data_IF_901052972141
#
_entry.id   IF_901052972141
#
_cell.length_a   1.000
_cell.length_b   1.000
_cell.length_c   1.000
_cell.angle_alpha   90.00
_cell.angle_beta   90.00
_cell.angle_gamma   90.00
#
_symmetry.space_group_name_H-M   'P 1'
#
loop_
_entity.id
_entity.type
_entity.pdbx_description
1 polymer ?
#
# COMPACT_ATOMS: atom_id res chain seq x y z
N UNK A 1 35.51 -3.49 -5.36
CA UNK A 1 34.25 -3.26 -6.70
C UNK A 1 33.41 -3.34 -5.24
N UNK A 2 32.17 -2.43 -5.54
CA UNK A 2 31.27 -2.41 -4.55
C UNK A 2 30.66 -3.54 -5.20
N UNK A 3 29.70 -3.79 -4.45
CA UNK A 3 28.66 -5.09 -3.83
C UNK A 3 27.54 -4.57 -5.27
N UNK A 4 26.99 -3.41 -5.06
CA UNK A 4 26.06 -2.61 -5.98
C UNK A 4 26.89 -2.92 -7.41
N UNK A 5 27.87 -2.53 -7.72
CA UNK A 5 28.46 -2.27 -8.90
C UNK A 5 28.50 -3.26 -9.33
N UNK A 6 29.07 -5.00 -8.69
CA UNK A 6 28.83 -6.09 -9.13
C UNK A 6 27.36 -6.26 -9.24
N UNK A 7 26.15 -5.92 -8.98
CA UNK A 7 24.88 -6.45 -8.99
C UNK A 7 24.49 -5.73 -10.40
N UNK A 8 24.90 -4.20 -10.82
CA UNK A 8 24.79 -3.37 -11.73
C UNK A 8 25.18 -4.23 -13.40
N UNK A 9 26.34 -4.57 -12.99
CA UNK A 9 27.06 -5.29 -14.42
C UNK A 9 26.24 -6.68 -14.53
N UNK A 10 26.01 -8.27 -13.48
CA UNK A 10 24.99 -8.96 -13.53
C UNK A 10 24.25 -8.26 -14.10
N UNK A 11 23.19 -7.94 -14.00
CA UNK A 11 22.20 -7.46 -14.03
C UNK A 11 21.55 -7.21 -15.53
N UNK A 12 22.56 -5.62 -16.06
CA UNK A 12 23.10 -5.35 -17.17
C UNK A 12 23.35 -6.76 -18.11
N UNK A 13 24.05 -7.64 -17.66
CA UNK A 13 24.92 -8.29 -19.02
C UNK A 13 23.72 -9.86 -18.95
N UNK A 14 22.92 -9.87 -17.48
CA UNK A 14 21.75 -10.74 -17.81
C UNK A 14 20.91 -10.31 -19.02
N UNK A 15 20.22 -9.22 -18.77
CA UNK A 15 19.32 -8.53 -19.31
C UNK A 15 19.93 -8.03 -21.01
N UNK A 16 21.16 -8.31 -21.26
CA UNK A 16 21.89 -7.17 -22.26
C UNK A 16 21.13 -7.61 -23.84
N UNK A 17 19.94 -8.14 -23.91
CA UNK A 17 19.21 -8.74 -25.09
C UNK A 17 17.53 -8.73 -25.15
N UNK A 18 17.44 -7.99 -23.96
CA UNK A 18 15.74 -7.39 -23.57
C UNK A 18 15.74 -6.48 -23.78
N UNK A 19 14.39 -5.55 -24.30
CA UNK A 19 13.87 -5.05 -24.27
C UNK A 19 12.27 -4.70 -23.35
N UNK A 20 12.38 -3.75 -23.19
CA UNK A 20 10.61 -2.96 -22.18
C UNK A 20 9.54 -3.20 -23.40
N UNK A 21 8.83 -4.02 -22.97
CA UNK A 21 7.35 -4.42 -23.98
C UNK A 21 7.28 -3.15 -24.55
N UNK A 22 6.97 -3.80 -26.03
CA UNK A 22 6.60 -2.69 -26.25
C UNK A 22 7.10 -1.37 -26.81
N UNK A 23 8.40 -1.50 -27.00
CA UNK A 23 9.39 -0.43 -27.56
C UNK A 23 11.02 -1.05 -27.46
N UNK A 24 11.90 0.21 -27.63
CA UNK A 24 13.29 0.02 -27.49
C UNK A 24 14.12 -0.29 -26.69
N UNK A 25 13.28 0.37 -25.55
CA UNK A 25 13.94 0.89 -24.49
C UNK A 25 15.25 -0.30 -23.84
N UNK A 26 15.95 -0.78 -23.63
CA UNK A 26 16.58 -1.63 -22.67
C UNK A 26 15.76 -2.24 -21.46
N UNK A 27 15.68 -3.24 -21.80
CA UNK A 27 15.11 -3.75 -20.19
C UNK A 27 15.92 -3.64 -19.08
N UNK A 28 16.89 -3.25 -18.47
CA UNK A 28 18.03 -3.01 -17.48
C UNK A 28 17.67 -1.59 -17.20
N UNK A 29 16.95 -0.73 -18.05
CA UNK A 29 16.91 0.57 -17.33
C UNK A 29 15.37 0.27 -16.11
N UNK A 30 14.71 -0.88 -16.02
CA UNK A 30 13.37 -0.96 -15.26
C UNK A 30 14.48 -1.51 -14.06
N UNK A 31 15.29 -2.49 -13.57
CA UNK A 31 15.71 -2.91 -12.56
C UNK A 31 16.25 -1.52 -12.29
N UNK A 32 17.25 -0.59 -12.99
CA UNK A 32 17.86 0.83 -12.48
C UNK A 32 16.81 1.39 -11.78
N UNK A 33 15.77 1.29 -12.27
CA UNK A 33 14.84 2.79 -11.71
C UNK A 33 14.10 2.02 -10.54
N UNK A 34 14.40 0.33 -10.48
CA UNK A 34 13.72 0.23 -8.80
C UNK A 34 14.80 -0.05 -8.20
N UNK A 35 16.02 -0.06 -7.82
CA UNK A 35 17.36 0.21 -7.38
C UNK A 35 17.54 1.89 -7.12
N UNK A 36 17.22 2.63 -7.71
CA UNK A 36 16.78 4.26 -6.85
C UNK A 36 15.86 4.29 -6.76
N UNK A 37 14.47 3.70 -6.79
CA UNK A 37 13.55 4.00 -5.94
C UNK A 37 13.94 3.41 -4.13
N UNK A 38 14.39 2.38 -4.46
CA UNK A 38 14.76 1.79 -3.51
C UNK A 38 15.60 2.53 -2.22
N UNK A 39 17.40 3.08 -3.20
CA UNK A 39 18.19 4.04 -2.63
C UNK A 39 17.07 5.42 -2.05
N UNK A 40 16.29 6.06 -2.67
CA UNK A 40 15.90 6.98 -2.48
C UNK A 40 14.83 6.66 -1.34
N UNK A 41 14.32 5.65 -1.07
CA UNK A 41 13.40 5.62 0.10
C UNK A 41 14.82 4.65 1.28
N UNK A 42 15.84 4.89 1.03
CA UNK A 42 17.14 4.20 2.23
C UNK A 42 16.63 2.90 2.62
N UNK A 43 16.29 1.97 1.79
CA UNK A 43 16.70 0.78 2.15
C UNK A 43 17.98 0.35 2.19
N UNK A 44 18.03 -0.76 2.79
CA UNK A 44 18.94 -1.60 3.02
C UNK A 44 20.05 -1.95 1.66
N UNK A 45 21.27 -2.12 1.55
CA UNK A 45 21.93 -2.24 0.33
C UNK A 45 21.21 -3.94 -0.30
N UNK A 46 21.02 -5.05 0.59
CA UNK A 46 20.84 -6.11 0.23
C UNK A 46 20.02 -6.00 -0.60
N UNK A 47 18.43 -5.17 -0.27
CA UNK A 47 16.86 -4.60 -0.88
C UNK A 47 17.30 -4.09 -2.16
N UNK A 48 18.26 -3.04 -2.19
CA UNK A 48 18.77 -2.45 -3.33
C UNK A 48 19.33 -3.33 -4.35
N UNK A 49 20.06 -4.40 -4.27
CA UNK A 49 21.02 -5.39 -4.82
C UNK A 49 19.67 -5.98 -5.33
N UNK A 50 18.77 -6.22 -4.50
CA UNK A 50 17.53 -7.54 -4.89
C UNK A 50 16.63 -6.88 -6.16
N UNK A 51 16.84 -5.36 -5.92
CA UNK A 51 15.80 -4.80 -7.04
C UNK A 51 16.70 -4.92 -8.11
N UNK A 52 18.10 -4.47 -8.77
CA UNK A 52 18.42 -4.73 -9.60
C UNK A 52 18.51 -6.05 -10.09
N UNK A 53 18.45 -7.30 -9.59
CA UNK A 53 18.40 -8.29 -9.95
C UNK A 53 16.51 -9.02 -9.73
N UNK A 54 15.84 -8.86 -9.35
CA UNK A 54 14.41 -8.98 -9.22
C UNK A 54 13.95 -10.36 -10.40
N UNK A 55 14.07 -9.45 -11.18
CA UNK A 55 13.98 -10.61 -12.70
C UNK A 55 14.75 -11.37 -13.49
N UNK A 56 15.72 -11.33 -12.56
CA UNK A 56 16.90 -12.52 -13.32
C UNK A 56 16.67 -13.78 -13.43
N UNK A 57 16.05 -14.42 -12.09
CA UNK A 57 15.35 -15.44 -12.00
C UNK A 57 14.65 -15.77 -12.90
N UNK A 58 13.43 -14.52 -13.16
CA UNK A 58 12.02 -14.82 -14.09
C UNK A 58 12.15 -15.20 -15.11
N UNK A 59 13.28 -13.86 -16.09
CA UNK A 59 13.64 -13.31 -17.57
C UNK A 59 14.36 -14.18 -17.53
N UNK A 60 16.00 -14.99 -17.35
CA UNK A 60 16.93 -14.92 -17.66
C UNK A 60 17.47 -16.37 -17.28
N UNK A 61 18.60 -16.81 -17.73
CA UNK A 61 19.08 -17.99 -18.12
C UNK A 61 20.01 -18.11 -16.07
N UNK A 62 19.69 -17.44 -15.45
CA UNK A 62 20.41 -16.90 -14.12
C UNK A 62 20.15 -17.87 -12.94
N UNK A 63 20.57 -18.20 -12.27
CA UNK A 63 20.03 -19.96 -11.72
C UNK A 63 20.46 -19.25 -9.78
N UNK A 64 19.58 -19.80 -9.59
CA UNK A 64 19.56 -19.27 -7.63
C UNK A 64 21.01 -19.78 -7.32
N UNK A 65 22.08 -20.32 -7.36
CA UNK A 65 23.46 -20.76 -7.32
C UNK A 65 24.08 -19.35 -7.63
N UNK A 66 24.05 -18.96 -8.91
CA UNK A 66 24.64 -17.77 -9.16
C UNK A 66 24.67 -16.62 -8.20
N UNK A 67 23.18 -16.46 -7.88
CA UNK A 67 22.89 -15.41 -7.03
C UNK A 67 23.54 -15.39 -5.40
N UNK A 68 23.37 -16.56 -5.04
CA UNK A 68 23.72 -17.19 -3.54
C UNK A 68 25.05 -16.96 -3.40
N UNK A 69 26.24 -17.60 -5.07
CA UNK A 69 27.71 -17.73 -4.52
C UNK A 69 28.03 -15.89 -4.90
N UNK A 70 27.51 -15.31 -5.83
CA UNK A 70 27.76 -13.90 -6.23
C UNK A 70 27.41 -12.69 -5.10
N UNK A 71 25.89 -13.30 -4.34
CA UNK A 71 25.34 -11.91 -3.50
C UNK A 71 25.25 -12.31 -2.25
N UNK A 72 25.10 -13.39 -1.98
CA UNK A 72 24.94 -13.98 -0.90
C UNK A 72 23.50 -14.05 -0.64
N UNK A 73 23.00 -15.17 0.46
CA UNK A 73 21.47 -15.73 0.99
C UNK A 73 20.59 -14.87 0.96
N UNK A 74 20.71 -13.10 1.59
CA UNK A 74 20.00 -12.70 1.81
C UNK A 74 19.02 -12.09 0.35
N UNK A 75 20.26 -11.62 -0.74
CA UNK A 75 19.80 -11.12 -1.75
C UNK A 75 19.16 -12.13 -2.25
N UNK A 76 19.73 -13.87 -2.79
CA UNK A 76 18.79 -14.59 -3.36
C UNK A 76 17.31 -14.93 -2.56
N UNK A 77 17.19 -14.59 -1.27
CA UNK A 77 15.72 -14.79 -0.57
C UNK A 77 15.06 -13.64 -1.04
N UNK A 78 15.57 -12.43 -1.21
CA UNK A 78 14.67 -11.09 -1.33
C UNK A 78 14.26 -11.51 -3.22
N UNK A 79 15.21 -11.85 -4.12
CA UNK A 79 14.61 -12.09 -5.29
C UNK A 79 13.63 -13.03 -5.95
N UNK A 80 14.09 -14.05 -4.84
CA UNK A 80 12.64 -14.85 -4.57
C UNK A 80 11.61 -14.75 -4.07
N UNK A 81 11.80 -14.12 -3.40
CA UNK A 81 10.16 -13.72 -2.87
C UNK A 81 9.12 -12.48 -3.63
N UNK A 82 10.50 -11.94 -4.48
CA UNK A 82 9.68 -10.75 -5.41
C UNK A 82 9.01 -11.74 -7.03
N UNK A 83 10.12 -12.90 -7.09
CA UNK A 83 9.40 -13.95 -8.33
C UNK A 83 8.27 -14.25 -8.30
N UNK A 84 6.88 -14.06 -9.49
CA UNK A 84 6.05 -14.76 -9.24
C UNK A 84 5.88 -16.63 -9.51
N UNK A 85 5.16 -16.79 -8.53
CA UNK A 85 5.10 -18.20 -8.76
C UNK A 85 4.46 -19.14 -10.51
N UNK A 86 4.61 -20.27 -10.13
CA UNK A 86 4.56 -21.20 -11.62
C UNK A 86 3.68 -20.22 -12.58
N UNK A 87 4.55 -20.54 -13.96
CA UNK A 87 3.42 -19.10 -15.14
C UNK A 87 3.24 -20.06 -15.55
N UNK A 88 2.21 -21.23 -15.33
CA UNK A 88 1.44 -22.13 -16.31
C UNK A 88 0.02 -22.01 -15.31
N UNK A 89 0.13 -21.34 -13.67
CA UNK A 89 -1.23 -20.93 -13.66
C UNK A 89 -1.65 -19.11 -14.15
N UNK A 90 -3.04 -19.21 -14.16
CA UNK A 90 -3.64 -18.16 -14.54
C UNK A 90 -2.88 -16.54 -14.03
N UNK A 91 -3.09 -15.67 -15.33
CA UNK A 91 -2.94 -14.40 -14.33
C UNK A 91 -3.41 -14.03 -12.97
N UNK A 92 -4.65 -14.24 -12.64
CA UNK A 92 -5.48 -14.03 -11.60
C UNK A 92 -5.23 -14.60 -10.48
N UNK A 93 -4.61 -16.40 -10.48
CA UNK A 93 -4.41 -17.04 -9.54
C UNK A 93 -3.22 -16.32 -8.89
N UNK A 94 -1.65 -16.04 -10.28
CA UNK A 94 -0.90 -15.56 -9.65
C UNK A 94 -0.98 -14.10 -8.88
N UNK A 95 -1.56 -12.97 -9.23
CA UNK A 95 -1.68 -12.18 -8.72
C UNK A 95 -2.26 -11.98 -7.03
N UNK A 96 -3.18 -13.24 -7.08
CA UNK A 96 -4.17 -13.58 -5.92
C UNK A 96 -3.25 -13.98 -4.81
N UNK A 97 -2.20 -15.13 -5.74
CA UNK A 97 -1.13 -15.06 -4.32
C UNK A 97 0.23 -14.28 -4.38
N UNK A 98 0.09 -13.35 -5.01
CA UNK A 98 1.25 -12.41 -4.81
C UNK A 98 0.49 -11.40 -3.62
N UNK A 99 -0.72 -10.99 -3.70
CA UNK A 99 -1.62 -10.21 -2.95
C UNK A 99 -1.53 -10.64 -1.28
N UNK A 100 -1.74 -11.83 -1.23
CA UNK A 100 -1.92 -12.74 -0.10
C UNK A 100 -0.83 -13.09 0.70
N UNK A 101 0.78 -13.69 -0.62
CA UNK A 101 1.67 -13.55 0.38
C UNK A 101 2.52 -12.26 0.76
N UNK A 102 2.29 -11.27 0.02
CA UNK A 102 2.58 -9.93 0.50
C UNK A 102 1.86 -9.46 2.34
N UNK A 103 1.16 -10.10 2.33
CA UNK A 103 0.14 -9.78 4.28
C UNK A 103 1.28 -10.23 5.33
N UNK A 104 1.94 -11.21 4.49
CA UNK A 104 2.80 -12.13 5.76
C UNK A 104 4.32 -11.63 5.20
N UNK A 105 4.80 -11.28 3.99
CA UNK A 105 5.91 -10.91 3.94
C UNK A 105 6.83 -9.79 4.56
N UNK A 106 8.61 -10.15 4.86
CA UNK A 106 8.79 -9.39 5.58
C UNK A 106 8.91 -7.95 4.44
N UNK A 107 9.57 -6.72 6.17
CA UNK A 107 9.60 -5.64 5.21
C UNK A 107 10.40 -5.32 3.96
N UNK A 108 11.40 -6.31 4.01
CA UNK A 108 12.72 -5.47 2.82
C UNK A 108 12.20 -6.58 1.81
N UNK A 109 11.37 -7.35 1.66
CA UNK A 109 10.24 -8.37 0.46
C UNK A 109 9.14 -7.21 -0.53
N UNK A 110 8.63 -6.75 0.99
CA UNK A 110 7.39 -5.47 0.29
C UNK A 110 7.98 -4.01 0.24
N UNK A 111 9.05 -3.75 0.70
CA UNK A 111 9.54 -2.65 0.17
C UNK A 111 10.32 -3.13 -1.51
N UNK A 112 10.82 -3.83 -1.86
CA UNK A 112 11.45 -4.58 -3.10
C UNK A 112 10.30 -4.44 -4.30
N UNK A 113 9.27 -5.59 -3.72
CA UNK A 113 7.80 -5.40 -4.86
C UNK A 113 6.83 -4.28 -4.82
N UNK A 114 6.94 -3.55 -3.75
CA UNK A 114 6.53 -1.86 -3.55
C UNK A 114 7.66 -0.72 -4.86
N UNK A 115 8.78 -1.20 -4.62
CA UNK A 115 8.78 -0.57 -5.98
C UNK A 115 9.24 -0.56 -7.08
N UNK A 116 9.25 -2.16 -7.41
CA UNK A 116 8.87 -2.78 -8.98
C UNK A 116 7.43 -2.20 -9.27
N UNK A 117 6.91 -2.01 -8.72
CA UNK A 117 5.30 -2.13 -8.43
C UNK A 117 4.74 -0.11 -8.93
N UNK A 118 5.53 0.12 -8.38
CA UNK A 118 6.09 1.86 -8.28
C UNK A 118 6.52 1.98 -9.85
N UNK A 119 7.64 1.32 -10.13
CA UNK A 119 8.15 1.74 -11.08
C UNK A 119 7.90 1.26 -12.23
N UNK A 120 6.69 0.51 -12.56
CA UNK A 120 5.75 0.10 -13.50
C UNK A 120 4.86 1.57 -13.66
N UNK A 121 3.92 1.25 -12.45
CA UNK A 121 2.78 2.43 -12.74
C UNK A 121 3.44 3.66 -13.57
N UNK A 122 4.53 3.83 -12.87
CA UNK A 122 4.87 5.41 -13.55
C UNK A 122 5.01 5.19 -14.90
N UNK A 123 5.73 4.05 -14.98
CA UNK A 123 6.44 3.93 -16.56
C UNK A 123 4.45 3.62 -17.38
N UNK A 124 3.32 2.77 -16.72
CA UNK A 124 2.03 3.11 -17.37
C UNK A 124 1.39 4.42 -17.43
N UNK A 125 1.73 5.36 -16.51
CA UNK A 125 1.13 6.71 -16.54
C UNK A 125 2.05 7.34 -17.61
N UNK A 126 3.26 7.12 -17.66
CA UNK A 126 4.12 8.00 -18.97
C UNK A 126 3.47 7.66 -20.21
N UNK A 127 3.34 6.46 -20.09
CA UNK A 127 2.56 5.76 -21.57
C UNK A 127 1.00 6.26 -21.72
N UNK A 128 0.05 6.22 -21.10
CA UNK A 128 -0.93 6.97 -20.65
C UNK A 128 -0.91 8.36 -21.40
N UNK A 129 -0.17 9.21 -20.87
CA UNK A 129 -0.27 10.34 -21.45
C UNK A 129 -0.11 10.52 -22.82
N UNK A 130 0.86 9.84 -23.56
CA UNK A 130 0.77 9.73 -25.01
C UNK A 130 -0.28 8.62 -25.48
N UNK A 131 -0.73 7.93 -24.99
CA UNK A 131 -1.45 6.94 -26.12
C UNK A 131 -3.28 7.00 -25.64
N UNK A 132 -2.87 7.41 -24.11
CA UNK A 132 -4.55 7.59 -23.84
C UNK A 132 -4.72 5.88 -23.50
N UNK A 133 -6.60 5.70 -23.47
CA UNK A 133 -6.39 4.24 -23.51
C UNK A 133 -6.05 3.16 -24.06
N UNK A 134 -5.58 3.86 -25.35
CA UNK A 134 -4.61 2.45 -26.05
C UNK A 134 -3.42 1.73 -25.42
N UNK A 135 -2.97 2.50 -24.64
CA UNK A 135 -2.10 2.21 -23.77
C UNK A 135 -2.62 0.43 -22.93
N UNK A 136 -3.66 0.67 -22.81
CA UNK A 136 -4.41 -0.69 -22.04
C UNK A 136 -4.30 -2.39 -23.09
N UNK A 137 -4.22 -2.01 -24.15
CA UNK A 137 -3.95 -2.66 -25.65
C UNK A 137 -2.22 -3.68 -25.37
N UNK A 138 -1.46 -2.84 -24.30
CA UNK A 138 -0.13 -3.68 -24.31
C UNK A 138 -0.29 -4.45 -23.09
N UNK A 139 -1.68 -4.70 -22.06
CA UNK A 139 -1.67 -5.41 -21.65
C UNK A 139 -2.37 -6.81 -21.90
N UNK A 140 -2.06 -7.78 -21.27
CA UNK A 140 -3.16 -8.79 -21.69
C UNK A 140 -4.35 -9.13 -21.04
N UNK A 141 -4.24 -8.10 -19.93
CA UNK A 141 -5.81 -7.69 -18.95
C UNK A 141 -6.03 -5.75 -19.12
N UNK A 142 -6.84 -5.86 -19.59
CA UNK A 142 -7.46 -4.34 -19.27
C UNK A 142 -7.56 -3.50 -17.73
N UNK A 143 -7.91 -2.22 -18.22
CA UNK A 143 -7.73 -1.30 -17.03
C UNK A 143 -8.21 -2.13 -15.95
N UNK A 144 -9.76 -2.52 -15.89
CA UNK A 144 -10.06 -2.93 -14.63
C UNK A 144 -9.24 -3.67 -13.66
N UNK A 145 -8.53 -4.65 -14.05
CA UNK A 145 -8.18 -5.89 -13.97
C UNK A 145 -6.84 -5.75 -12.96
N UNK A 146 -6.12 -4.60 -13.96
CA UNK A 146 -4.72 -3.57 -13.51
C UNK A 146 -5.15 -2.67 -12.16
N UNK A 147 -6.18 -1.87 -12.65
CA UNK A 147 -7.11 -1.31 -11.48
C UNK A 147 -7.13 -2.37 -9.79
N UNK A 148 -7.93 -3.11 -10.56
CA UNK A 148 -8.05 -4.14 -9.06
C UNK A 148 -6.65 -4.62 -8.37
N UNK A 149 -5.87 -4.82 -9.49
CA UNK A 149 -4.43 -5.69 -8.78
C UNK A 149 -3.96 -4.34 -7.85
N UNK A 150 -3.64 -3.27 -8.26
CA UNK A 150 -2.57 -1.98 -8.10
C UNK A 150 -4.07 -1.27 -6.77
N UNK A 151 -4.76 -1.49 -6.76
CA UNK A 151 -5.35 -1.08 -5.26
C UNK A 151 -5.43 -2.03 -4.74
N UNK A 152 -5.54 -3.32 -4.70
CA UNK A 152 -4.89 -4.37 -3.53
C UNK A 152 -4.06 -4.64 -3.47
N UNK A 153 -2.54 -3.96 -3.97
CA UNK A 153 -1.50 -4.09 -3.83
C UNK A 153 -0.77 -3.24 -2.31
N UNK A 154 -1.92 -1.68 -2.35
CA UNK A 154 -1.64 -1.18 -1.34
C UNK A 154 -2.07 -1.57 0.32
N UNK A 155 -3.45 -2.57 0.32
CA UNK A 155 -3.93 -3.26 1.21
C UNK A 155 -3.00 -4.20 1.40
N UNK A 156 -2.48 -5.08 0.75
CA UNK A 156 -1.75 -5.93 1.20
C UNK A 156 -0.17 -5.88 1.51
N UNK A 157 0.50 -4.95 1.08
CA UNK A 157 1.49 -4.02 1.49
C UNK A 157 1.59 -3.77 3.02
N UNK A 158 0.80 -2.91 2.97
CA UNK A 158 0.05 -2.05 4.30
C UNK A 158 0.00 -3.00 5.52
N UNK A 159 -0.88 -4.27 5.00
CA UNK A 159 -1.65 -4.97 6.02
C UNK A 159 -0.90 -5.58 7.03
N UNK A 160 0.58 -5.89 7.00
CA UNK A 160 1.51 -6.48 8.55
C UNK A 160 1.99 -4.67 9.43
N UNK A 161 2.71 -3.95 8.07
CA UNK A 161 2.95 -2.42 8.70
C UNK A 161 2.62 -1.49 7.72
N UNK A 162 3.15 0.07 8.38
CA UNK A 162 3.36 1.00 6.97
C UNK A 162 4.64 1.23 6.95
N UNK A 163 5.10 1.40 6.02
CA UNK A 163 6.62 2.05 5.89
C UNK A 163 6.13 3.19 4.37
N UNK A 164 7.37 4.30 4.85
CA UNK A 164 7.68 5.20 4.04
C UNK A 164 7.51 5.44 2.67
N UNK A 165 7.79 4.27 1.75
CA UNK A 165 7.83 3.91 0.09
C UNK A 165 6.08 3.65 -0.18
N UNK A 166 5.22 3.04 0.85
CA UNK A 166 4.39 2.86 0.71
C UNK A 166 3.22 3.95 0.08
N UNK A 167 3.72 4.77 1.44
CA UNK A 167 2.76 6.25 1.29
C UNK A 167 3.36 6.92 -0.54
N UNK A 168 4.66 6.84 -0.89
CA UNK A 168 4.26 7.16 -2.68
C UNK A 168 3.78 6.58 -3.74
N UNK A 169 3.92 5.13 -3.32
CA UNK A 169 2.65 4.22 -3.86
C UNK A 169 1.69 4.01 -3.81
N UNK A 170 0.94 4.64 -2.34
CA UNK A 170 -0.63 4.52 -2.54
C UNK A 170 -1.17 6.04 -2.89
N UNK A 171 -0.39 7.09 -3.01
CA UNK A 171 -0.90 7.97 -4.00
C UNK A 171 -0.76 8.03 -5.28
N UNK A 172 0.20 7.49 -5.62
CA UNK A 172 0.19 7.32 -7.11
C UNK A 172 -0.67 6.11 -7.81
N UNK A 173 -0.79 5.31 -7.33
CA UNK A 173 -2.08 4.61 -7.11
C UNK A 173 -3.33 5.26 -7.47
N UNK A 174 -4.36 6.11 -6.29
CA UNK A 174 -5.13 6.81 -6.12
C UNK A 174 -5.53 7.70 -6.97
N UNK A 175 -4.32 8.63 -7.33
CA UNK A 175 -4.26 9.95 -7.92
C UNK A 175 -4.29 8.95 -9.44
N UNK A 176 -3.85 7.97 -10.38
CA UNK A 176 -3.73 7.26 -11.26
C UNK A 176 -5.22 6.46 -11.46
N UNK A 177 -5.77 5.61 -10.92
CA UNK A 177 -6.64 4.73 -10.91
C UNK A 177 -8.00 4.79 -10.34
N UNK A 178 -8.10 5.78 -9.28
CA UNK A 178 -9.42 6.38 -8.42
C UNK A 178 -9.98 7.60 -8.87
N UNK A 179 -8.43 8.82 -9.25
CA UNK A 179 -8.92 9.92 -9.43
C UNK A 179 -9.08 10.98 -8.11
N UNK A 180 -8.35 10.45 -7.38
CA UNK A 180 -8.31 10.89 -5.48
C UNK A 180 -8.23 12.25 -6.04
N UNK A 181 -8.55 13.37 -5.41
CA UNK A 181 -7.77 14.55 -4.98
C UNK A 181 -8.33 14.67 -3.71
N UNK A 182 -7.52 15.34 -2.90
CA UNK A 182 -7.53 15.83 -1.73
C UNK A 182 -7.26 17.30 -1.51
N UNK A 183 -8.23 18.12 -0.52
CA UNK A 183 -7.91 19.26 0.56
C UNK A 183 -6.40 18.89 1.38
N UNK A 184 -5.99 20.68 1.19
CA UNK A 184 -5.12 20.77 2.02
C UNK A 184 -5.37 19.82 3.51
N UNK A 185 -6.59 20.45 3.76
CA UNK A 185 -7.17 19.85 5.22
C UNK A 185 -6.70 18.41 5.39
N UNK A 186 -7.68 17.79 4.35
CA UNK A 186 -7.68 16.34 4.56
C UNK A 186 -6.14 15.65 4.22
N UNK A 187 -5.23 16.49 3.76
CA UNK A 187 -4.06 15.42 3.46
C UNK A 187 -3.14 16.11 5.31
N UNK A 188 -3.78 16.98 5.61
CA UNK A 188 -3.12 17.33 7.16
C UNK A 188 -3.42 15.83 7.76
N UNK A 189 -5.03 15.03 7.80
CA UNK A 189 -5.34 14.40 8.61
C UNK A 189 -5.28 13.05 8.47
N UNK A 190 -5.34 13.07 6.72
CA UNK A 190 -5.23 11.30 6.88
C UNK A 190 -4.45 10.27 6.41
N UNK A 191 -2.72 11.04 6.81
CA UNK A 191 -1.81 10.20 7.52
C UNK A 191 -1.38 10.90 8.62
N UNK A 192 -2.17 11.46 9.23
CA UNK A 192 -1.78 11.81 11.23
C UNK A 192 -2.05 10.89 12.19
N UNK A 193 -1.49 10.25 12.70
CA UNK A 193 -1.57 9.37 13.83
C UNK A 193 -2.34 9.76 14.94
N UNK A 194 -1.84 10.96 15.61
CA UNK A 194 -2.67 11.75 16.51
C UNK A 194 -4.29 12.71 16.02
N UNK A 195 -4.28 12.49 14.96
CA UNK A 195 -5.68 13.05 14.36
C UNK A 195 -6.49 12.14 14.63
N UNK A 196 -6.39 11.10 14.09
CA UNK A 196 -7.15 9.59 14.77
C UNK A 196 -7.15 9.25 15.80
N UNK A 197 -5.98 9.41 16.87
CA UNK A 197 -6.07 8.93 18.23
C UNK A 197 -7.10 9.78 18.90
N UNK A 198 -7.25 10.95 18.57
CA UNK A 198 -8.22 12.33 18.97
C UNK A 198 -9.81 11.85 18.40
N UNK A 199 -9.95 11.60 17.40
CA UNK A 199 -11.08 11.28 16.70
C UNK A 199 -11.76 10.33 17.90
N UNK A 200 -11.02 8.83 17.77
CA UNK A 200 -11.32 7.53 18.98
C UNK A 200 -11.71 8.32 20.40
N UNK A 201 -10.38 9.21 21.22
CA UNK A 201 -10.79 10.21 22.34
C UNK A 201 -12.37 10.87 22.34
N UNK A 202 -12.42 11.64 21.32
CA UNK A 202 -14.01 12.28 21.48
C UNK A 202 -15.04 11.21 21.57
N UNK A 203 -14.97 9.91 20.94
CA UNK A 203 -16.81 9.35 21.07
C UNK A 203 -16.74 8.99 22.44
N UNK A 204 -15.90 9.03 23.91
CA UNK A 204 -16.30 8.84 25.30
C UNK A 204 -15.92 9.84 26.26
N UNK A 205 -15.13 10.45 25.91
CA UNK A 205 -14.70 11.54 26.76
C UNK A 205 -15.34 12.88 27.04
N UNK A 206 -15.28 13.49 28.04
CA UNK A 206 -16.30 14.57 28.78
C UNK A 206 -16.13 15.75 27.91
N UNK A 207 -16.87 16.41 27.69
CA UNK A 207 -17.40 18.20 27.32
C UNK A 207 -16.34 18.66 26.60
N UNK A 208 -15.76 18.90 28.55
CA UNK A 208 -14.62 19.72 28.65
C UNK A 208 -12.64 19.31 27.95
N UNK A 209 -12.85 17.83 27.83
CA UNK A 209 -11.83 17.34 26.90
C UNK A 209 -12.24 17.26 25.76
N UNK A 210 -13.47 17.26 25.43
CA UNK A 210 -13.31 17.14 23.57
C UNK A 210 -13.05 18.86 23.28
N UNK A 211 -13.71 20.28 23.80
CA UNK A 211 -13.28 21.05 23.88
C UNK A 211 -11.60 21.41 23.79
N UNK A 212 -10.95 21.32 24.51
CA UNK A 212 -9.63 21.28 24.43
C UNK A 212 -9.01 20.34 23.31
N UNK A 213 -9.30 19.58 22.93
CA UNK A 213 -9.07 19.01 21.31
C UNK A 213 -9.55 19.66 20.25
N UNK A 214 -10.73 20.10 19.93
CA UNK A 214 -11.19 20.78 19.27
C UNK A 214 -10.42 22.39 18.80
N UNK A 215 -9.91 23.22 20.18
CA UNK A 215 -8.66 24.03 20.42
C UNK A 215 -7.53 23.31 19.51
N UNK A 216 -6.74 22.53 19.94
CA UNK A 216 -5.74 21.56 19.07
C UNK A 216 -6.14 21.38 17.89
N UNK A 217 -7.16 20.34 17.32
CA UNK A 217 -7.39 20.65 16.12
C UNK A 217 -7.33 22.03 15.22
N UNK A 218 -8.32 23.18 15.62
CA UNK A 218 -8.78 24.36 15.27
C UNK A 218 -6.91 24.77 15.14
N UNK A 219 -5.78 24.80 15.99
CA UNK A 219 -4.89 25.48 15.65
C UNK A 219 -4.12 24.88 14.54
N UNK A 220 -4.32 23.12 14.34
CA UNK A 220 -3.87 22.64 13.40
C UNK A 220 -4.63 22.47 11.29
N UNK A 221 -5.73 23.53 11.86
CA UNK A 221 -6.54 23.80 10.26
C UNK A 221 -7.48 22.53 10.56
N UNK A 222 -7.99 21.25 11.24
CA UNK A 222 -7.96 20.27 11.29
C UNK A 222 -9.68 20.12 11.62
N UNK A 223 -10.42 21.13 12.16
CA UNK A 223 -11.50 20.89 12.63
C UNK A 223 -12.82 20.50 11.67
N UNK A 224 -13.06 21.11 10.56
CA UNK A 224 -13.59 20.84 9.65
C UNK A 224 -13.52 19.20 8.85
N UNK A 225 -12.61 18.32 9.37
CA UNK A 225 -12.06 16.87 9.10
C UNK A 225 -12.96 16.43 10.24
N UNK A 226 -12.36 16.98 11.45
CA UNK A 226 -13.36 16.38 12.89
C UNK A 226 -14.92 16.72 12.11
N UNK A 227 -15.23 17.99 11.96
CA UNK A 227 -16.54 17.64 11.95
C UNK A 227 -17.53 16.67 11.08
N UNK A 228 -16.80 16.55 9.72
CA UNK A 228 -17.21 15.47 8.76
C UNK A 228 -17.18 14.67 9.16
N UNK A 229 -16.15 13.79 9.77
CA UNK A 229 -16.14 12.31 10.36
C UNK A 229 -17.59 12.25 11.74
N UNK A 230 -17.62 13.33 12.60
CA UNK A 230 -18.94 13.10 13.35
C UNK A 230 -19.74 13.67 13.30
N UNK A 231 -20.39 14.08 12.18
CA UNK A 231 -21.76 13.86 11.02
C UNK A 231 -21.67 12.80 10.32
N UNK A 232 -20.80 12.42 9.85
CA UNK A 232 -20.86 10.39 9.23
C UNK A 232 -21.28 9.47 10.38
N UNK A 233 -20.63 9.58 11.56
CA UNK A 233 -21.11 8.72 12.89
C UNK A 233 -21.94 8.94 12.91
N UNK A 234 -22.83 9.81 12.68
CA UNK A 234 -24.43 9.60 13.70
C UNK A 234 -25.28 9.21 12.56
N UNK A 235 -24.74 9.99 11.46
CA UNK A 235 -25.60 9.09 10.19
C UNK A 235 -25.52 7.49 9.82
N UNK A 236 -24.58 7.40 10.21
CA UNK A 236 -24.25 5.08 10.15
C UNK A 236 -24.95 5.08 11.33
N UNK A 237 -25.03 5.65 12.65
CA UNK A 237 -25.84 5.42 13.91
C UNK A 237 -26.90 5.42 13.97
N UNK A 238 -27.67 6.52 12.86
CA UNK A 238 -29.39 6.24 12.80
C UNK A 238 -30.04 5.44 11.68
N UNK A 239 -28.81 4.49 11.08
CA UNK A 239 -29.39 3.34 10.25
C UNK A 239 -29.67 3.98 8.51
N UNK A 240 -28.20 4.70 8.71
CA UNK A 240 -28.05 4.84 6.92
C UNK A 240 -27.60 3.77 6.23
N UNK A 241 -28.33 3.39 5.21
CA UNK A 241 -28.41 2.04 4.32
C UNK A 241 -27.26 1.92 3.81
N UNK A 242 -26.09 3.05 3.35
CA UNK A 242 -25.21 3.23 2.80
C UNK A 242 -23.99 2.80 3.60
N UNK A 243 -24.15 2.74 4.86
CA UNK A 243 -23.04 2.84 5.93
C UNK A 243 -23.45 1.16 6.63
N UNK A 244 -24.45 0.48 6.83
CA UNK A 244 -24.84 -0.91 7.22
C UNK A 244 -23.88 -1.83 6.56
N UNK A 245 -23.94 -1.86 5.49
CA UNK A 245 -22.77 -3.01 4.44
C UNK A 245 -21.36 -3.04 5.10
N UNK A 246 -20.75 -1.45 5.26
CA UNK A 246 -19.19 -1.02 5.51
C UNK A 246 -19.25 -1.40 7.16
N UNK A 247 -20.52 -1.11 7.47
CA UNK A 247 -19.94 -1.71 8.55
C UNK A 247 -19.84 -3.03 9.16
N UNK A 248 -20.74 -4.00 8.55
CA UNK A 248 -20.39 -5.35 8.32
C UNK A 248 -18.92 -5.72 7.50
N UNK A 249 -18.65 -5.16 6.82
CA UNK A 249 -17.56 -5.45 6.28
C UNK A 249 -16.21 -5.09 7.54
N UNK A 250 -16.08 -4.23 7.79
CA UNK A 250 -15.28 -3.17 8.61
C UNK A 250 -14.97 -4.55 9.94
N UNK A 251 -16.08 -4.47 10.70
CA UNK A 251 -16.32 -5.46 11.72
C UNK A 251 -15.53 -6.73 11.30
N UNK A 252 -15.75 -7.21 9.96
CA UNK A 252 -15.52 -8.56 9.74
C UNK A 252 -14.44 -8.46 9.83
N UNK A 253 -13.71 -7.46 8.59
CA UNK A 253 -12.41 -7.36 8.96
C UNK A 253 -11.27 -7.22 9.79
N UNK A 254 -11.85 -6.19 10.82
CA UNK A 254 -11.27 -6.08 12.60
C UNK A 254 -11.26 -7.32 13.39
N UNK A 255 -12.21 -8.16 12.99
CA UNK A 255 -12.55 -9.33 14.18
C UNK A 255 -10.85 -10.60 13.43
N UNK A 256 -10.81 -10.37 12.01
CA UNK A 256 -10.08 -10.98 11.62
C UNK A 256 -8.41 -11.01 11.60
N UNK A 257 -8.45 -10.23 11.96
CA UNK A 257 -7.18 -9.01 12.48
C UNK A 257 -7.34 -9.32 13.95
N UNK A 258 -7.77 -9.96 15.23
CA UNK A 258 -7.94 -10.40 16.41
C UNK A 258 -8.50 -8.89 17.42
N UNK A 259 -9.30 -7.77 16.76
CA UNK A 259 -9.62 -7.31 17.33
C UNK A 259 -11.28 -7.47 17.66
N UNK A 260 -11.45 -8.02 19.13
CA UNK A 260 -12.79 -8.77 19.38
C UNK A 260 -13.39 -7.27 19.74
N UNK A 261 -14.84 -7.50 19.87
CA UNK A 261 -16.17 -6.66 20.45
C UNK A 261 -16.88 -7.13 20.87
N UNK A 262 -17.31 -6.68 22.03
CA UNK A 262 -18.77 -7.10 22.84
C UNK A 262 -19.77 -7.58 21.57
N UNK A 263 -20.87 -8.09 21.37
CA UNK A 263 -21.68 -8.44 20.80
C UNK A 263 -23.11 -7.39 20.99
N UNK A 264 -23.66 -6.74 19.97
CA UNK A 264 -24.66 -5.84 20.98
C UNK A 264 -25.03 -4.54 21.33
N UNK A 265 -23.31 -4.48 21.91
CA UNK A 265 -22.75 -3.49 22.74
C UNK A 265 -22.90 -1.78 22.25
N UNK A 266 -24.20 -1.35 22.29
CA UNK A 266 -23.88 0.68 22.19
C UNK A 266 -22.27 0.94 21.42
N UNK A 267 -21.15 0.70 22.69
CA UNK A 267 -20.24 1.10 22.28
C UNK A 267 -18.98 0.59 20.87
N UNK A 268 -19.65 -0.50 21.19
CA UNK A 268 -19.26 -1.35 19.88
C UNK A 268 -19.83 -0.51 18.06
N UNK A 269 -21.06 -0.41 18.61
CA UNK A 269 -21.71 0.26 17.18
C UNK A 269 -20.82 1.96 17.45
N UNK A 270 -20.88 2.36 18.08
CA UNK A 270 -20.30 3.58 17.91
C UNK A 270 -18.71 3.53 17.59
N UNK A 271 -17.99 2.42 17.40
CA UNK A 271 -16.27 2.30 17.47
C UNK A 271 -16.53 2.01 15.85
N UNK A 272 -17.72 1.14 15.55
CA UNK A 272 -17.47 0.65 14.34
C UNK A 272 -17.84 1.59 13.02
N UNK A 273 -19.06 2.49 13.87
CA UNK A 273 -19.62 3.73 13.09
C UNK A 273 -18.47 4.77 12.75
N UNK A 274 -17.29 4.87 13.87
CA UNK A 274 -16.07 5.96 13.70
C UNK A 274 -15.49 5.04 12.75
N UNK A 275 -15.17 4.03 12.97
CA UNK A 275 -14.05 3.63 11.73
C UNK A 275 -14.36 3.29 10.15
N UNK A 276 -16.23 3.20 9.96
CA UNK A 276 -17.06 3.42 8.70
C UNK A 276 -16.50 5.04 8.14
N UNK A 277 -16.75 5.78 9.34
CA UNK A 277 -16.87 7.52 8.97
C UNK A 277 -15.75 8.03 8.57
N UNK A 278 -14.33 7.32 9.25
CA UNK A 278 -12.95 7.80 8.69
C UNK A 278 -12.76 6.77 7.78
N UNK A 279 -13.04 5.77 7.46
CA UNK A 279 -12.34 5.24 6.05
C UNK A 279 -12.86 5.46 5.01
N UNK A 280 -14.41 6.31 5.06
CA UNK A 280 -15.48 6.68 4.30
C UNK A 280 -14.51 8.61 3.74
N UNK A 281 -14.75 9.04 4.63
CA UNK A 281 -14.24 10.19 4.64
C UNK A 281 -12.59 10.95 3.97
N UNK A 282 -12.01 10.34 4.04
CA UNK A 282 -10.27 10.21 3.87
C UNK A 282 -10.09 8.54 2.83
N UNK A 283 -10.89 8.44 2.50
CA UNK A 283 -10.39 7.01 1.44
C UNK A 283 -9.69 5.64 2.12
N UNK A 284 -9.77 5.58 3.49
CA UNK A 284 -8.96 4.98 4.08
C UNK A 284 -9.07 3.52 3.55
N UNK A 285 -8.06 2.33 3.34
CA UNK A 285 -7.68 1.17 3.26
C UNK A 285 -7.85 0.40 4.42
N UNK A 286 -8.67 -0.91 4.34
CA UNK A 286 -8.81 -1.35 6.16
C UNK A 286 -7.97 -1.41 6.60
N UNK A 287 -6.54 -1.40 5.96
CA UNK A 287 -5.11 -1.93 6.93
C UNK A 287 -5.40 -0.60 7.31
N UNK A 288 -5.25 0.49 6.72
CA UNK A 288 -4.86 1.66 7.35
C UNK A 288 -5.73 1.76 8.81
N UNK A 289 -7.31 2.10 9.06
CA UNK A 289 -8.27 1.74 9.61
C UNK A 289 -7.71 0.86 11.20
N UNK A 290 -7.70 -0.20 10.49
CA UNK A 290 -6.84 -1.37 11.65
C UNK A 290 -6.11 -0.70 12.22
N UNK A 291 -4.69 -0.23 11.86
CA UNK A 291 -3.76 0.26 12.48
C UNK A 291 -4.41 1.58 12.86
N UNK A 292 -4.87 2.44 13.05
CA UNK A 292 -5.26 3.59 13.84
C UNK A 292 -5.83 3.05 15.45
N UNK A 293 -7.35 2.59 15.05
CA UNK A 293 -8.03 1.44 16.19
C UNK A 293 -6.67 0.99 16.76
N UNK A 294 -6.32 -0.16 16.78
CA UNK A 294 -5.45 -1.01 17.09
C UNK A 294 -4.34 0.35 18.32
N UNK A 295 -3.24 1.13 17.30
CA UNK A 295 -2.85 1.91 17.87
C UNK A 295 -4.08 2.82 19.11
N UNK A 296 -5.00 3.45 19.28
CA UNK A 296 -6.20 3.87 20.33
C UNK A 296 -5.88 3.51 21.07
N UNK A 297 -6.63 1.57 21.17
CA UNK A 297 -6.90 0.52 21.79
C UNK A 297 -5.39 0.52 23.29
N UNK A 298 -4.33 0.27 22.50
CA UNK A 298 -2.73 0.44 22.91
C UNK A 298 -2.81 1.49 24.00
N UNK A 299 -3.19 2.87 23.68
CA UNK A 299 -3.03 3.73 24.17
C UNK A 299 -4.20 4.12 25.28
N UNK A 300 -5.16 3.13 25.85
CA UNK A 300 -6.13 2.97 26.30
C UNK A 300 -7.27 4.50 26.06
N UNK A 301 -7.19 4.87 25.08
CA UNK A 301 -7.79 5.79 24.13
C UNK A 301 -9.64 5.43 24.06
N UNK A 302 -9.97 3.75 23.96
CA UNK A 302 -11.07 3.30 23.74
C UNK A 302 -11.26 2.33 25.13
#
# INVERSE_FOLDING_TARGET
MNRIDCAIEFAAYAHRHQFRKGSEIPYISHPFGVAMILLEAKCKEEVVMAGLLHDTLEDTDTTDEDLRSRFGEEVLRLVQGASEPDKSLSWEERKEHTLEFLKSADLSTRQLSCADKLHNLRSVRRDFAVLGDEVWNKFKRGYDKQKWYYVNLVESLGYASRFPLLDTFQSEVESFFMGLEFSAEEKSCRRNPKFFDAMFECLFAAPERVAHIEDELGENGQLGCKRAVFDRIERCRQGDPECAGKKEEIYRYLASRGIGFEIDSEGTDIIISACVAMQETFRLYPHEVYHHLRRSLKKGRL
#
